data_IF_549992611253
#
_entry.id   IF_549992611253
#
_cell.length_a   1.000
_cell.length_b   1.000
_cell.length_c   1.000
_cell.angle_alpha   90.00
_cell.angle_beta   90.00
_cell.angle_gamma   90.00
#
_symmetry.space_group_name_H-M   'P 1'
#
loop_
_entity.id
_entity.type
_entity.pdbx_description
1 polymer ?
#
# COMPACT_ATOMS: atom_id res chain seq x y z
N UNK A 1 19.05 12.78 -5.33
CA UNK A 1 18.36 12.04 -5.99
C UNK A 1 17.21 11.91 -5.81
N UNK A 2 15.79 12.86 -6.72
CA UNK A 2 14.60 12.53 -5.94
C UNK A 2 14.17 11.12 -6.13
N UNK A 3 13.60 10.54 -5.29
CA UNK A 3 13.03 9.80 -4.63
C UNK A 3 11.87 9.80 -5.92
N UNK A 4 11.04 9.31 -6.83
CA UNK A 4 10.10 9.54 -7.76
C UNK A 4 9.23 8.92 -7.11
N UNK A 5 7.85 9.42 -6.17
CA UNK A 5 7.19 8.60 -5.20
C UNK A 5 6.14 7.60 -6.80
N UNK A 6 6.19 6.48 -6.49
CA UNK A 6 5.04 5.48 -7.12
C UNK A 6 3.92 6.05 -6.39
N UNK A 7 2.22 5.84 -7.53
CA UNK A 7 1.39 5.91 -7.25
C UNK A 7 1.29 4.89 -6.26
N UNK A 8 0.04 4.68 -5.04
CA UNK A 8 -0.58 3.65 -4.51
C UNK A 8 -0.73 2.49 -5.20
N UNK A 9 -1.54 2.43 -6.40
CA UNK A 9 -1.69 1.18 -7.02
C UNK A 9 -0.51 0.65 -7.57
N UNK A 10 0.16 1.24 -8.55
CA UNK A 10 1.80 0.73 -8.88
C UNK A 10 2.47 -0.02 -7.36
N UNK A 11 2.37 1.10 -6.23
CA UNK A 11 3.29 0.27 -5.25
C UNK A 11 2.54 -1.01 -4.80
N UNK A 12 1.33 -1.42 -4.67
CA UNK A 12 0.67 -2.45 -4.36
C UNK A 12 0.81 -3.69 -5.79
N UNK A 13 1.25 -3.51 -6.82
CA UNK A 13 1.57 -4.46 -8.10
C UNK A 13 3.42 -4.67 -7.76
N UNK A 14 3.80 -3.29 -7.11
CA UNK A 14 4.99 -4.04 -6.99
C UNK A 14 5.26 -4.71 -5.59
N UNK A 15 4.54 -4.85 -4.67
CA UNK A 15 4.13 -5.32 -3.10
C UNK A 15 4.24 -6.81 -3.58
N UNK A 16 3.13 -7.06 -4.76
CA UNK A 16 2.55 -8.41 -5.16
C UNK A 16 3.74 -9.11 -5.99
N UNK A 17 4.22 -8.30 -6.78
CA UNK A 17 6.13 -8.95 -7.26
C UNK A 17 7.11 -9.25 -6.84
N UNK A 18 7.27 -8.73 -5.47
CA UNK A 18 7.81 -8.92 -4.69
C UNK A 18 7.65 -10.41 -3.64
N UNK A 19 6.53 -10.02 -3.37
CA UNK A 19 6.02 -11.65 -2.57
C UNK A 19 5.89 -12.23 -3.35
N UNK A 20 5.20 -12.42 -5.00
CA UNK A 20 5.51 -13.61 -5.84
C UNK A 20 7.22 -14.35 -6.41
N UNK A 21 7.75 -13.36 -5.98
CA UNK A 21 9.24 -13.39 -6.45
C UNK A 21 10.32 -14.07 -5.49
N UNK A 22 9.12 -14.45 -4.09
CA UNK A 22 9.85 -15.36 -3.03
C UNK A 22 9.47 -17.41 -3.57
N UNK A 23 9.26 -17.11 -4.75
CA UNK A 23 8.67 -18.90 -5.26
C UNK A 23 9.52 -18.89 -6.34
N UNK A 24 10.40 -20.12 -5.98
CA UNK A 24 11.29 -20.47 -7.68
C UNK A 24 10.08 -20.82 -8.68
N UNK A 25 11.29 -20.76 -10.03
CA UNK A 25 10.62 -20.89 -11.14
C UNK A 25 12.04 -21.46 -11.96
N UNK A 26 12.01 -22.63 -12.66
CA UNK A 26 12.72 -23.44 -12.87
C UNK A 26 13.42 -22.29 -14.43
N UNK A 27 14.15 -22.36 -14.58
CA UNK A 27 15.09 -21.70 -15.83
C UNK A 27 15.57 -23.36 -16.77
N UNK A 28 15.78 -23.16 -18.18
CA UNK A 28 16.37 -24.02 -19.31
C UNK A 28 17.11 -25.23 -18.41
N UNK A 29 17.59 -25.30 -17.48
CA UNK A 29 19.12 -25.52 -17.08
C UNK A 29 18.53 -26.26 -15.79
N UNK A 30 16.95 -26.20 -15.12
CA UNK A 30 16.64 -26.38 -14.43
C UNK A 30 17.08 -25.92 -12.92
N UNK A 31 18.05 -25.06 -13.05
CA UNK A 31 18.11 -23.96 -11.46
C UNK A 31 17.37 -22.79 -11.47
N UNK A 32 16.86 -22.95 -9.81
CA UNK A 32 16.01 -22.17 -9.33
C UNK A 32 15.95 -20.59 -9.95
N UNK A 33 14.97 -19.34 -10.56
CA UNK A 33 15.39 -18.58 -10.24
C UNK A 33 14.24 -17.73 -9.70
N UNK A 34 14.42 -16.95 -8.96
CA UNK A 34 13.68 -16.29 -7.83
C UNK A 34 12.89 -14.79 -8.44
N UNK A 35 12.09 -14.81 -9.18
CA UNK A 35 11.00 -13.71 -9.53
C UNK A 35 10.23 -13.78 -10.60
N UNK A 36 9.66 -13.05 -10.98
CA UNK A 36 8.02 -12.97 -11.37
C UNK A 36 8.43 -12.97 -13.30
N UNK A 37 7.92 -14.05 -14.14
CA UNK A 37 7.89 -14.59 -15.47
C UNK A 37 7.28 -13.14 -16.36
N UNK A 38 7.88 -12.61 -17.34
CA UNK A 38 7.70 -11.54 -18.41
C UNK A 38 5.69 -11.83 -18.35
N UNK A 39 4.71 -12.90 -18.73
CA UNK A 39 4.19 -12.94 -18.82
C UNK A 39 3.08 -12.70 -17.50
N UNK A 40 3.64 -12.81 -16.40
CA UNK A 40 3.04 -12.26 -15.30
C UNK A 40 2.98 -10.81 -15.10
N UNK A 41 4.09 -10.37 -15.61
CA UNK A 41 4.40 -8.78 -15.48
C UNK A 41 3.21 -8.09 -16.52
N UNK A 42 3.21 -8.25 -17.55
CA UNK A 42 2.42 -8.07 -18.14
C UNK A 42 1.01 -7.75 -17.68
N UNK A 43 0.25 -8.47 -16.84
CA UNK A 43 -0.93 -8.46 -16.10
C UNK A 43 -1.17 -7.35 -15.06
N UNK A 44 0.49 -6.61 -14.57
CA UNK A 44 0.04 -5.78 -13.80
C UNK A 44 0.06 -4.11 -14.76
N UNK A 45 -0.75 -4.17 -14.80
CA UNK A 45 -1.62 -2.76 -15.75
C UNK A 45 -0.68 -1.40 -14.82
N UNK A 46 -0.03 -1.52 -13.85
CA UNK A 46 -0.66 0.14 -12.90
C UNK A 46 1.22 0.29 -13.34
N UNK A 47 1.64 -0.54 -13.45
CA UNK A 47 3.60 -0.77 -13.54
C UNK A 47 3.80 -0.12 -15.11
N UNK A 48 3.98 1.39 -15.23
CA UNK A 48 5.18 1.59 -16.27
C UNK A 48 6.25 0.55 -16.81
N UNK A 49 6.43 0.59 -17.72
CA UNK A 49 8.03 -0.02 -18.56
C UNK A 49 9.29 0.40 -17.59
N UNK A 50 9.20 1.66 -17.33
CA UNK A 50 10.13 2.69 -16.94
C UNK A 50 10.13 2.62 -15.24
N UNK A 51 9.11 2.02 -15.02
CA UNK A 51 9.08 1.66 -13.53
C UNK A 51 9.78 -0.24 -12.83
N UNK A 52 9.05 -0.86 -14.03
CA UNK A 52 9.64 -2.07 -13.83
C UNK A 52 11.37 -2.25 -14.15
N UNK A 53 11.54 -1.41 -15.23
CA UNK A 53 12.79 -1.33 -15.20
C UNK A 53 13.63 -0.54 -14.23
N UNK A 54 13.05 0.46 -13.46
CA UNK A 54 13.32 1.30 -12.45
C UNK A 54 13.75 0.51 -11.17
N UNK A 55 12.57 -0.58 -10.92
CA UNK A 55 12.41 -1.09 -9.61
C UNK A 55 12.86 -3.44 -10.05
N UNK A 56 13.19 -3.58 -10.81
CA UNK A 56 13.39 -5.05 -10.95
C UNK A 56 14.84 -4.92 -11.93
N UNK A 57 15.42 -5.99 -11.80
CA UNK A 57 16.43 -6.68 -12.03
C UNK A 57 16.17 -7.95 -12.89
N UNK A 58 16.78 -8.27 -14.26
CA UNK A 58 16.49 -9.62 -14.89
C UNK A 58 17.35 -10.60 -14.18
N UNK A 59 16.67 -11.77 -13.35
CA UNK A 59 17.24 -12.55 -12.88
C UNK A 59 17.66 -13.93 -13.85
N UNK A 60 16.92 -13.90 -15.33
CA UNK A 60 17.31 -15.12 -15.90
C UNK A 60 16.22 -15.37 -17.17
N UNK A 61 15.91 -16.39 -17.75
CA UNK A 61 15.01 -16.31 -18.97
C UNK A 61 14.08 -18.14 -17.77
N UNK A 62 12.44 -18.29 -17.97
CA UNK A 62 12.05 -19.42 -17.51
C UNK A 62 12.58 -20.55 -18.38
N UNK A 63 12.42 -21.77 -18.31
CA UNK A 63 12.86 -22.83 -18.97
C UNK A 63 10.86 -23.15 -19.42
N UNK A 64 9.82 -22.46 -18.99
CA UNK A 64 8.76 -23.35 -19.27
C UNK A 64 7.25 -22.38 -19.75
N UNK A 65 6.72 -22.50 -20.38
CA UNK A 65 5.44 -21.37 -20.75
C UNK A 65 4.24 -22.33 -20.35
N UNK A 66 3.46 -21.21 -19.85
CA UNK A 66 2.19 -21.73 -20.18
C UNK A 66 1.57 -21.33 -21.39
N UNK A 67 1.78 -22.39 -22.26
CA UNK A 67 0.94 -22.26 -23.62
C UNK A 67 -0.87 -22.42 -23.31
N UNK A 68 -1.19 -21.72 -24.17
CA UNK A 68 -2.55 -22.19 -24.33
C UNK A 68 -3.29 -23.49 -25.23
N UNK A 69 -4.15 -23.79 -24.69
CA UNK A 69 -4.52 -25.48 -24.62
C UNK A 69 -6.54 -25.41 -24.43
N UNK A 70 -7.17 -24.64 -25.93
CA UNK A 70 -8.77 -24.44 -25.55
C UNK A 70 -8.78 -23.59 -24.14
N UNK A 71 -9.35 -23.73 -23.32
CA UNK A 71 -9.88 -22.69 -21.93
C UNK A 71 -8.67 -22.71 -21.32
N UNK A 72 -7.68 -23.23 -21.09
CA UNK A 72 -6.56 -23.44 -20.33
C UNK A 72 -5.30 -23.58 -20.73
N UNK A 73 -4.62 -23.05 -19.70
CA UNK A 73 -3.26 -23.27 -20.31
C UNK A 73 -2.16 -24.30 -19.70
N UNK A 74 -1.20 -25.33 -20.17
CA UNK A 74 -0.12 -26.08 -19.85
C UNK A 74 0.92 -25.51 -20.26
N UNK A 75 1.95 -25.89 -19.21
CA UNK A 75 3.37 -25.36 -19.32
C UNK A 75 3.72 -26.75 -20.17
N UNK A 76 4.77 -25.67 -21.22
CA UNK A 76 5.28 -26.46 -22.14
C UNK A 76 6.57 -26.11 -21.96
N UNK A 77 8.27 -26.97 -22.15
CA UNK A 77 9.58 -26.22 -22.36
C UNK A 77 9.51 -25.24 -23.14
N UNK A 78 10.18 -24.06 -23.21
CA UNK A 78 10.64 -23.26 -24.48
C UNK A 78 12.12 -23.67 -24.46
N UNK A 79 12.49 -23.19 -25.41
CA UNK A 79 14.32 -23.33 -26.50
C UNK A 79 14.17 -22.37 -26.98
N UNK A 80 15.49 -21.24 -26.57
CA UNK A 80 15.83 -20.31 -27.42
C UNK A 80 15.32 -20.33 -29.17
N UNK A 81 15.35 -19.68 -29.90
CA UNK A 81 14.92 -19.82 -31.20
C UNK A 81 15.90 -19.40 -32.14
N UNK A 82 16.54 -19.93 -32.71
CA UNK A 82 17.71 -19.87 -33.94
C UNK A 82 17.65 -17.76 -34.40
N UNK A 83 16.39 -17.31 -34.08
CA UNK A 83 16.09 -15.99 -34.38
C UNK A 83 16.31 -15.23 -33.37
N UNK A 84 16.97 -14.01 -32.82
CA UNK A 84 17.50 -13.57 -31.49
C UNK A 84 16.35 -12.95 -30.82
N UNK A 85 16.10 -12.45 -29.78
CA UNK A 85 15.16 -12.38 -29.13
C UNK A 85 13.90 -13.18 -28.85
N UNK A 86 14.00 -14.53 -29.54
CA UNK A 86 12.62 -15.36 -29.95
C UNK A 86 13.20 -16.91 -28.77
N UNK A 87 12.08 -17.16 -28.27
CA UNK A 87 11.92 -18.52 -27.47
C UNK A 87 11.10 -19.30 -28.81
N UNK A 88 11.01 -20.38 -28.54
CA UNK A 88 10.24 -21.35 -29.30
C UNK A 88 9.51 -22.28 -28.67
N UNK A 89 8.60 -23.39 -28.59
CA UNK A 89 7.78 -23.93 -27.87
C UNK A 89 7.15 -24.96 -28.88
N UNK A 90 6.11 -26.27 -28.86
CA UNK A 90 5.97 -26.82 -29.50
C UNK A 90 4.22 -26.77 -29.03
N UNK A 91 3.14 -25.96 -29.83
CA UNK A 91 1.82 -25.89 -29.45
C UNK A 91 1.33 -27.45 -28.56
N UNK A 92 0.47 -27.54 -27.64
CA UNK A 92 -0.04 -28.92 -26.94
C UNK A 92 -1.34 -29.30 -27.87
N UNK A 93 -1.41 -28.43 -28.32
CA UNK A 93 -3.42 -28.35 -29.29
C UNK A 93 -2.52 -28.77 -30.26
N UNK A 94 -2.06 -28.04 -31.04
CA UNK A 94 -1.50 -28.22 -32.65
C UNK A 94 -0.39 -29.04 -33.11
N UNK A 95 0.47 -29.20 -32.11
CA UNK A 95 1.81 -29.54 -32.06
C UNK A 95 3.05 -28.76 -32.89
N UNK A 96 2.12 -27.89 -33.54
CA UNK A 96 3.48 -27.19 -34.41
C UNK A 96 4.08 -25.91 -33.04
N UNK A 97 5.12 -25.66 -34.01
CA UNK A 97 6.37 -24.95 -33.45
C UNK A 97 5.47 -23.54 -33.46
N UNK A 98 5.60 -22.96 -32.18
CA UNK A 98 4.98 -21.19 -32.11
C UNK A 98 6.12 -20.56 -31.38
N UNK A 99 6.61 -19.42 -31.42
CA UNK A 99 7.68 -18.31 -30.94
C UNK A 99 6.60 -17.35 -29.91
N UNK A 100 7.54 -17.27 -29.24
CA UNK A 100 7.51 -15.75 -28.35
C UNK A 100 8.21 -14.71 -28.08
N UNK A 101 8.08 -13.81 -27.75
CA UNK A 101 9.00 -12.61 -28.07
C UNK A 101 9.83 -13.34 -26.26
N UNK A 102 11.12 -13.00 -26.03
CA UNK A 102 12.21 -12.68 -25.08
C UNK A 102 11.44 -12.35 -23.50
N UNK A 103 11.25 -10.94 -23.93
CA UNK A 103 10.36 -10.76 -23.08
C UNK A 103 9.17 -11.52 -22.22
N UNK A 104 8.47 -11.42 -23.01
CA UNK A 104 7.75 -13.02 -22.08
C UNK A 104 8.24 -14.05 -21.58
N UNK A 105 9.44 -14.72 -21.65
CA UNK A 105 10.12 -15.45 -20.69
C UNK A 105 11.03 -15.33 -19.95
N UNK A 106 11.51 -13.69 -20.22
CA UNK A 106 12.64 -12.83 -18.80
C UNK A 106 11.93 -13.05 -17.66
N UNK A 107 12.61 -13.47 -16.68
CA UNK A 107 12.64 -13.66 -15.09
C UNK A 107 12.87 -12.23 -14.64
N UNK A 108 12.54 -11.62 -13.57
CA UNK A 108 12.42 -10.28 -13.64
C UNK A 108 12.39 -10.57 -11.62
N UNK A 109 13.06 -9.90 -10.95
CA UNK A 109 13.24 -9.73 -9.55
C UNK A 109 13.02 -8.27 -8.92
N UNK A 110 12.51 -7.97 -8.40
CA UNK A 110 12.55 -6.93 -7.70
C UNK A 110 13.50 -6.49 -6.57
N UNK A 111 14.63 -5.36 -6.98
CA UNK A 111 15.59 -5.39 -6.43
C UNK A 111 15.62 -4.87 -4.78
N UNK A 112 15.42 -5.86 -3.91
CA UNK A 112 15.19 -5.98 -2.61
C UNK A 112 15.54 -4.88 -1.61
N UNK A 113 16.61 -4.71 -1.69
CA UNK A 113 17.22 -3.50 -0.94
C UNK A 113 17.17 -2.12 -1.22
N UNK A 114 16.46 -1.67 -2.19
CA UNK A 114 16.15 -0.57 -2.83
C UNK A 114 13.87 -0.94 -2.50
N UNK A 115 13.66 -1.44 -2.46
CA UNK A 115 12.27 -1.86 -1.99
C UNK A 115 12.07 -1.64 -0.59
N UNK A 116 13.19 -2.32 -0.13
CA UNK A 116 12.69 -2.47 1.52
C UNK A 116 13.13 -1.34 2.35
N UNK A 117 14.16 -0.30 1.34
CA UNK A 117 14.54 1.25 2.10
C UNK A 117 13.28 2.07 1.48
N UNK A 118 12.95 2.05 0.58
CA UNK A 118 11.46 2.65 0.15
C UNK A 118 10.27 2.69 1.31
N UNK A 119 9.67 1.34 1.83
CA UNK A 119 8.83 0.79 2.37
C UNK A 119 9.24 1.46 4.28
N UNK A 120 10.60 1.37 4.26
CA UNK A 120 11.39 2.28 5.48
C UNK A 120 11.34 3.81 5.89
N UNK A 121 11.74 4.29 4.27
CA UNK A 121 11.05 5.60 4.03
C UNK A 121 9.44 6.07 4.20
N UNK A 122 8.69 5.12 4.10
CA UNK A 122 7.19 5.40 4.54
C UNK A 122 6.42 4.96 5.80
N UNK A 123 7.70 4.41 6.31
CA UNK A 123 7.32 3.86 8.29
C UNK A 123 7.80 4.90 8.75
N UNK A 124 8.53 6.01 8.21
CA UNK A 124 9.59 7.16 9.03
C UNK A 124 10.72 6.42 9.46
N UNK A 125 10.90 5.21 9.45
CA UNK A 125 12.29 5.06 9.98
C UNK A 125 13.41 5.60 9.70
N UNK A 126 13.89 5.92 11.21
CA UNK A 126 15.56 6.47 10.73
C UNK A 126 16.66 5.70 9.53
N UNK A 127 17.34 5.89 9.09
CA UNK A 127 18.44 5.69 8.11
C UNK A 127 19.37 5.04 8.94
N UNK A 128 19.75 5.68 10.18
CA UNK A 128 20.67 5.33 11.02
C UNK A 128 20.38 4.05 11.24
N UNK A 129 19.09 3.50 11.65
CA UNK A 129 18.31 2.57 12.72
C UNK A 129 17.93 0.86 11.13
N UNK A 130 18.68 1.49 10.08
CA UNK A 130 17.97 0.47 9.27
C UNK A 130 19.48 -0.61 9.37
N UNK A 131 19.18 -1.55 10.21
CA UNK A 131 20.59 -2.03 10.36
C UNK A 131 20.25 -3.43 9.49
N UNK A 132 18.94 -3.93 9.50
CA UNK A 132 18.98 -5.12 8.54
C UNK A 132 17.69 -5.55 6.94
N UNK A 133 18.51 -4.42 6.49
CA UNK A 133 17.80 -4.65 5.01
C UNK A 133 18.90 -4.84 4.43
N UNK A 134 20.30 -5.15 3.94
CA UNK A 134 20.50 -5.65 3.78
C UNK A 134 20.94 -7.37 3.46
N UNK A 135 20.89 -7.43 5.21
CA UNK A 135 21.37 -8.84 5.38
C UNK A 135 19.72 -9.53 6.10
N UNK A 136 18.90 -10.22 4.92
CA UNK A 136 18.21 -11.28 5.72
C UNK A 136 18.28 -11.66 7.08
N UNK A 137 17.53 -11.95 7.97
CA UNK A 137 17.53 -12.46 9.26
C UNK A 137 17.48 -14.38 8.55
N UNK A 138 16.21 -14.26 7.76
CA UNK A 138 16.19 -15.74 6.63
C UNK A 138 16.09 -15.00 5.62
N UNK A 139 16.86 -15.80 5.19
CA UNK A 139 17.62 -15.35 3.28
C UNK A 139 15.80 -15.57 2.75
N UNK A 140 16.20 -14.62 1.96
CA UNK A 140 14.80 -14.44 1.12
C UNK A 140 13.47 -14.24 1.31
N UNK A 141 13.54 -14.18 2.69
CA UNK A 141 12.29 -14.24 3.72
C UNK A 141 12.08 -13.58 4.70
N UNK A 142 12.89 -12.97 5.98
CA UNK A 142 12.60 -12.11 6.95
C UNK A 142 13.66 -10.91 7.28
N UNK A 143 13.42 -9.75 6.96
CA UNK A 143 14.12 -8.64 6.86
C UNK A 143 13.70 -7.72 8.25
N UNK A 144 14.51 -7.35 8.73
CA UNK A 144 14.34 -6.36 10.10
C UNK A 144 14.47 -4.69 9.41
N UNK A 145 13.40 -4.08 9.20
CA UNK A 145 13.51 -3.27 8.65
C UNK A 145 13.63 -1.64 9.62
N UNK A 146 13.66 -2.25 10.84
CA UNK A 146 14.36 -0.92 11.65
C UNK A 146 13.37 -0.80 13.05
N UNK A 147 13.22 0.50 13.73
CA UNK A 147 12.63 0.78 14.36
C UNK A 147 11.93 1.62 14.21
N UNK A 148 10.35 1.85 14.20
CA UNK A 148 9.38 3.05 14.10
C UNK A 148 8.72 3.15 15.11
N UNK A 149 8.15 4.94 15.24
CA UNK A 149 7.55 5.45 16.12
C UNK A 149 5.69 5.71 15.85
N UNK A 150 4.92 4.85 16.84
CA UNK A 150 3.80 4.50 16.88
C UNK A 150 3.01 4.51 18.16
N UNK A 151 2.80 6.23 17.78
CA UNK A 151 2.17 6.71 19.48
C UNK A 151 3.87 7.28 19.82
N UNK A 152 3.18 7.15 21.49
CA UNK A 152 4.82 7.19 22.32
C UNK A 152 5.70 5.89 22.60
N UNK A 153 5.51 4.84 21.54
CA UNK A 153 6.09 3.55 21.96
C UNK A 153 7.21 3.24 20.46
N UNK A 154 8.32 2.81 20.32
CA UNK A 154 9.25 2.80 19.34
C UNK A 154 8.93 0.85 19.08
N UNK A 155 8.49 0.54 18.30
CA UNK A 155 8.46 -0.45 17.65
C UNK A 155 9.31 -1.18 16.84
N UNK A 156 10.50 -2.31 16.61
CA UNK A 156 10.76 -3.27 15.98
C UNK A 156 10.05 -3.61 14.89
N UNK A 157 10.25 -3.39 13.46
CA UNK A 157 9.57 -3.44 12.49
C UNK A 157 10.20 -4.08 11.18
N UNK A 158 9.60 -5.62 11.14
CA UNK A 158 10.12 -6.54 10.52
C UNK A 158 9.06 -6.43 9.24
N UNK A 159 9.70 -7.18 8.03
CA UNK A 159 8.92 -7.92 6.68
C UNK A 159 9.10 -9.06 6.51
N UNK A 160 8.44 -9.44 5.84
CA UNK A 160 7.92 -10.88 5.67
C UNK A 160 7.81 -11.24 4.51
N UNK A 161 8.10 -12.10 3.56
CA UNK A 161 8.12 -12.20 2.22
C UNK A 161 7.40 -13.62 1.99
N UNK A 162 6.52 -14.78 1.30
CA UNK A 162 6.00 -15.85 1.17
C UNK A 162 5.44 -16.63 2.60
N UNK A 163 4.83 -15.19 3.21
CA UNK A 163 4.69 -15.62 4.66
C UNK A 163 3.55 -16.99 5.32
N UNK A 164 2.62 -16.95 4.25
CA UNK A 164 1.98 -18.16 3.83
C UNK A 164 2.50 -19.91 4.28
N UNK A 165 3.54 -19.98 3.62
CA UNK A 165 4.42 -21.04 3.44
C UNK A 165 5.56 -20.99 4.04
N UNK A 166 6.14 -20.02 4.74
CA UNK A 166 6.76 -19.49 5.86
C UNK A 166 6.92 -19.79 7.39
N UNK A 167 5.59 -19.99 7.82
CA UNK A 167 4.94 -19.65 9.45
C UNK A 167 6.10 -19.67 9.95
N UNK A 168 6.07 -21.09 9.79
CA UNK A 168 6.56 -22.02 11.14
C UNK A 168 8.03 -21.65 11.15
N UNK A 169 9.08 -21.11 9.97
CA UNK A 169 10.49 -20.65 10.48
C UNK A 169 10.13 -19.27 10.57
N UNK A 170 9.36 -18.99 10.55
CA UNK A 170 9.24 -16.49 10.83
C UNK A 170 9.14 -16.93 12.25
N UNK A 171 8.14 -18.15 12.65
CA UNK A 171 7.77 -17.72 14.42
C UNK A 171 9.09 -18.42 14.94
N UNK A 172 9.57 -19.38 14.38
CA UNK A 172 10.28 -20.02 15.20
C UNK A 172 11.96 -18.95 15.38
N UNK A 173 11.86 -18.43 14.63
CA UNK A 173 12.77 -17.02 14.53
C UNK A 173 12.63 -16.55 15.28
N UNK A 174 11.52 -15.87 15.82
CA UNK A 174 10.69 -14.98 16.85
C UNK A 174 10.80 -15.39 17.92
N UNK A 175 10.64 -16.93 18.50
CA UNK A 175 10.14 -17.67 19.83
C UNK A 175 11.82 -17.98 20.33
N UNK A 176 12.75 -17.81 19.26
CA UNK A 176 14.33 -18.30 20.08
C UNK A 176 14.97 -16.91 20.72
N UNK A 177 14.45 -15.39 19.60
CA UNK A 177 14.70 -14.62 20.10
C UNK A 177 15.48 -13.97 21.74
N UNK A 178 16.50 -13.65 21.83
CA UNK A 178 17.00 -13.80 23.18
C UNK A 178 15.84 -12.27 24.00
N UNK A 179 15.56 -11.27 23.38
CA UNK A 179 14.99 -9.82 23.69
C UNK A 179 13.10 -10.23 23.51
N UNK A 180 12.38 -9.86 24.35
CA UNK A 180 10.97 -9.89 24.22
C UNK A 180 10.87 -8.11 24.22
N UNK A 181 10.79 -7.94 22.69
CA UNK A 181 10.42 -6.72 22.27
C UNK A 181 8.66 -6.67 21.54
N UNK A 182 8.17 -5.77 22.25
CA UNK A 182 7.14 -5.28 21.16
C UNK A 182 7.67 -5.04 19.81
N UNK A 183 6.35 -5.50 18.74
CA UNK A 183 7.07 -5.57 17.40
C UNK A 183 5.68 -5.99 16.18
N UNK A 184 6.12 -5.28 15.25
CA UNK A 184 5.28 -4.94 13.80
C UNK A 184 6.04 -6.32 12.89
N UNK A 185 5.14 -7.34 12.74
CA UNK A 185 5.76 -7.89 11.44
C UNK A 185 4.75 -7.62 10.26
N UNK A 186 5.02 -7.19 9.05
CA UNK A 186 4.19 -6.96 8.43
C UNK A 186 4.34 -7.84 7.26
N UNK A 187 3.47 -8.74 6.62
CA UNK A 187 3.09 -9.75 5.72
C UNK A 187 3.39 -8.88 3.99
N UNK A 188 3.21 -9.27 2.98
CA UNK A 188 2.83 -8.44 1.70
C UNK A 188 1.61 -9.32 1.13
N UNK A 189 1.72 -10.93 1.83
CA UNK A 189 0.43 -11.34 1.00
C UNK A 189 -0.79 -11.18 2.34
N UNK A 190 -2.09 -12.00 2.17
CA UNK A 190 -2.94 -12.09 3.03
C UNK A 190 -2.76 -12.17 4.48
N UNK A 191 -3.88 -11.65 5.49
CA UNK A 191 -3.98 -11.49 6.82
C UNK A 191 -3.88 -12.71 7.35
N UNK A 192 -3.41 -13.25 8.38
CA UNK A 192 -2.84 -13.90 8.81
C UNK A 192 -4.67 -14.90 9.58
N UNK A 193 -5.30 -15.79 9.27
CA UNK A 193 -6.16 -16.48 9.70
C UNK A 193 -6.33 -16.35 11.38
N UNK A 194 -7.47 -15.53 11.98
CA UNK A 194 -7.34 -15.41 12.83
C UNK A 194 -7.00 -16.62 14.17
N UNK A 195 -7.22 -17.63 13.45
CA UNK A 195 -7.01 -19.02 14.79
C UNK A 195 -5.20 -18.87 14.77
N UNK A 196 -4.02 -17.98 14.06
CA UNK A 196 -2.87 -18.82 14.40
C UNK A 196 -2.05 -17.15 15.22
N UNK A 197 -1.58 -17.12 16.14
CA UNK A 197 -1.13 -16.40 16.83
C UNK A 197 0.34 -16.53 16.56
N UNK A 198 0.64 -14.59 16.48
CA UNK A 198 2.16 -14.66 16.71
C UNK A 198 2.61 -14.86 17.88
N UNK A 199 3.95 -15.03 17.85
CA UNK A 199 4.44 -15.38 19.36
C UNK A 199 4.84 -14.43 20.24
N UNK A 200 4.88 -13.95 21.20
CA UNK A 200 5.28 -12.92 21.92
C UNK A 200 4.48 -11.89 21.77
N UNK A 201 4.64 -10.59 21.79
CA UNK A 201 4.17 -8.94 21.70
C UNK A 201 4.13 -9.30 20.37
N UNK A 202 4.30 -9.72 18.82
CA UNK A 202 4.38 -9.15 17.71
C UNK A 202 2.92 -9.31 17.15
N UNK A 203 2.82 -7.79 16.51
CA UNK A 203 1.26 -7.57 15.55
C UNK A 203 1.97 -8.46 14.08
N UNK A 204 1.19 -8.96 13.35
CA UNK A 204 1.21 -9.58 12.14
C UNK A 204 0.51 -8.14 11.42
N UNK A 205 0.76 -7.90 10.24
CA UNK A 205 -0.24 -7.15 9.75
C UNK A 205 0.09 -6.70 8.01
N UNK A 206 -0.76 -6.79 7.08
CA UNK A 206 -0.41 -6.88 6.14
C UNK A 206 -0.10 -5.34 5.75
N UNK A 207 1.02 -5.63 4.84
CA UNK A 207 1.58 -3.86 4.58
C UNK A 207 0.43 -3.03 3.77
N UNK A 208 -0.13 -3.67 2.92
CA UNK A 208 -1.51 -3.07 2.14
C UNK A 208 -2.25 -2.79 2.90
N UNK A 209 -2.16 -3.13 3.96
CA UNK A 209 -3.42 -2.44 4.77
C UNK A 209 -3.45 -1.64 5.87
N UNK A 210 -2.28 -0.83 5.75
CA UNK A 210 -1.73 0.23 6.41
C UNK A 210 -2.21 1.61 5.45
N UNK A 211 -2.14 1.15 4.23
CA UNK A 211 -1.78 1.80 3.40
C UNK A 211 -3.01 3.06 3.49
N UNK A 212 -3.04 4.30 3.40
CA UNK A 212 -4.05 4.73 3.23
C UNK A 212 -4.64 4.96 1.86
N UNK A 213 -6.25 4.49 1.93
CA UNK A 213 -6.89 4.23 0.88
C UNK A 213 -7.24 5.16 -0.46
N UNK A 214 -7.12 6.41 0.01
CA UNK A 214 -7.79 7.24 -0.62
C UNK A 214 -6.65 8.61 -1.10
N UNK A 215 -5.71 8.20 -1.29
CA UNK A 215 -4.26 9.23 -1.21
C UNK A 215 -3.72 8.36 -2.39
N UNK A 216 -3.18 9.37 -3.73
CA UNK A 216 -2.43 9.09 -5.12
C UNK A 216 -1.22 9.00 -4.81
N UNK A 217 -0.58 9.23 -3.74
CA UNK A 217 0.73 8.86 -3.33
C UNK A 217 0.35 7.91 -2.01
N UNK A 218 1.71 7.20 -1.91
CA UNK A 218 1.46 5.94 -0.87
C UNK A 218 1.97 7.06 0.38
N UNK A 219 1.04 6.81 1.86
CA UNK A 219 1.14 7.38 2.86
C UNK A 219 0.45 5.84 3.57
N UNK A 220 1.27 5.67 5.24
CA UNK A 220 1.08 4.93 5.83
C UNK A 220 -0.25 5.98 6.49
N UNK A 221 -1.23 4.90 7.12
CA UNK A 221 -2.48 5.18 7.87
C UNK A 221 -1.89 5.12 9.48
N UNK A 222 -0.98 5.95 10.06
CA UNK A 222 -0.36 5.95 11.26
C UNK A 222 -1.54 5.87 12.26
N UNK A 223 -2.85 6.30 12.20
CA UNK A 223 -3.77 6.46 13.09
C UNK A 223 -4.62 4.74 13.37
N UNK A 224 -4.62 4.25 11.56
CA UNK A 224 -4.67 3.05 11.90
C UNK A 224 -4.03 1.86 12.51
N UNK A 225 -2.94 2.51 11.91
CA UNK A 225 -1.97 1.17 12.48
C UNK A 225 -1.78 1.60 14.21
N UNK A 226 -1.60 2.94 14.82
CA UNK A 226 -1.96 2.87 16.03
C UNK A 226 -2.95 1.74 16.68
N UNK A 227 -4.32 1.99 16.11
CA UNK A 227 -5.35 1.42 16.50
C UNK A 227 -5.25 -0.45 16.27
N UNK A 228 -4.48 -0.72 15.20
CA UNK A 228 -4.13 -2.31 14.75
C UNK A 228 -3.37 -2.88 15.96
N UNK A 229 -2.21 -2.01 16.56
CA UNK A 229 -1.43 -2.33 17.64
C UNK A 229 -2.23 -2.36 19.10
N UNK A 230 -3.07 -1.73 19.32
CA UNK A 230 -3.96 -1.62 20.48
C UNK A 230 -4.90 -2.62 20.55
N UNK A 231 -5.44 -2.76 19.16
CA UNK A 231 -6.65 -3.97 18.71
C UNK A 231 -6.41 -5.53 20.04
N UNK A 232 -7.13 -6.05 20.35
CA UNK A 232 -7.15 -7.86 20.45
C UNK A 232 -6.91 -7.92 19.20
N UNK A 233 -5.99 -9.67 19.41
CA UNK A 233 -6.00 -10.46 18.22
C UNK A 233 -7.11 -10.88 17.12
N UNK A 234 -7.19 -10.47 16.30
CA UNK A 234 -8.82 -11.04 15.31
C UNK A 234 -9.44 -10.24 15.27
N UNK A 235 -9.85 -8.97 16.38
CA UNK A 235 -10.30 -7.86 16.39
C UNK A 235 -10.75 -6.93 14.78
N UNK A 236 -11.91 -7.03 13.85
CA UNK A 236 -11.65 -6.01 13.08
C UNK A 236 -11.64 -4.20 13.04
N UNK A 237 -10.32 -3.64 12.77
CA UNK A 237 -10.16 -2.22 12.87
C UNK A 237 -10.31 -1.84 11.22
N UNK A 238 -11.41 -0.89 11.48
CA UNK A 238 -11.64 -0.24 9.97
C UNK A 238 -10.39 0.87 9.67
N UNK A 239 -10.69 1.30 8.72
CA UNK A 239 -9.42 2.20 8.35
C UNK A 239 -10.10 3.59 8.60
N UNK A 240 -9.21 4.40 8.97
CA UNK A 240 -9.80 5.91 8.88
C UNK A 240 -10.20 6.60 8.09
N UNK A 241 -11.48 7.29 8.24
CA UNK A 241 -12.08 7.68 6.85
C UNK A 241 -11.13 8.57 6.44
N UNK A 242 -11.14 8.74 5.14
CA UNK A 242 -10.47 10.26 4.94
C UNK A 242 -10.65 11.77 5.04
N UNK A 243 -11.88 11.63 5.61
CA UNK A 243 -12.28 12.67 6.40
C UNK A 243 -12.60 12.66 7.67
N UNK A 244 -11.89 13.39 8.70
CA UNK A 244 -12.45 12.90 10.05
C UNK A 244 -12.97 14.26 11.03
N UNK A 245 -13.91 14.62 11.71
CA UNK A 245 -13.94 15.69 12.44
C UNK A 245 -13.87 15.15 13.74
N UNK A 246 -12.90 15.59 14.49
CA UNK A 246 -12.84 16.00 16.00
C UNK A 246 -13.44 16.74 16.74
N UNK A 247 -14.68 16.35 17.15
CA UNK A 247 -15.68 17.89 17.65
C UNK A 247 -15.40 17.90 19.01
N UNK A 248 -14.38 17.31 20.01
CA UNK A 248 -14.00 17.77 21.26
C UNK A 248 -12.87 18.58 20.93
N UNK A 249 -11.85 18.24 19.84
CA UNK A 249 -10.67 19.42 19.68
C UNK A 249 -11.33 20.30 18.60
N UNK A 250 -12.42 20.51 18.30
CA UNK A 250 -12.60 21.45 16.61
C UNK A 250 -12.06 20.75 15.69
N UNK A 251 -11.28 19.83 15.52
CA UNK A 251 -10.19 19.68 14.65
C UNK A 251 -10.32 18.70 13.14
N UNK A 252 -10.02 19.26 12.36
CA UNK A 252 -10.76 18.88 10.88
C UNK A 252 -9.19 17.95 10.81
N UNK A 253 -9.18 16.50 10.10
CA UNK A 253 -8.07 15.88 9.36
C UNK A 253 -8.54 15.12 8.31
N UNK A 254 -7.74 15.61 7.34
CA UNK A 254 -7.56 15.06 5.93
C UNK A 254 -6.93 14.17 6.06
N UNK A 255 -6.86 12.78 5.57
CA UNK A 255 -5.27 11.74 5.94
C UNK A 255 -5.10 11.69 4.37
N UNK A 256 -6.08 11.84 3.74
CA UNK A 256 -4.98 11.64 1.83
C UNK A 256 -4.32 12.61 1.68
N UNK A 257 -3.91 13.77 2.56
CA UNK A 257 -3.23 14.86 1.74
C UNK A 257 -1.95 15.10 2.93
N UNK A 258 -1.07 15.82 2.98
CA UNK A 258 0.25 15.93 3.92
C UNK A 258 -0.08 17.74 4.09
N UNK A 259 -1.43 17.81 4.82
CA UNK A 259 -1.47 18.76 5.47
C UNK A 259 -1.26 18.69 7.04
N UNK A 260 -1.15 19.94 7.89
CA UNK A 260 -1.87 19.49 9.08
C UNK A 260 -3.42 19.62 9.50
N UNK A 261 -3.25 18.96 10.74
CA UNK A 261 -4.92 19.15 10.82
C UNK A 261 -5.34 20.27 11.63
N UNK A 262 -6.20 20.79 10.62
CA UNK A 262 -7.04 22.11 11.23
C UNK A 262 -7.54 21.95 11.58
N UNK A 263 -7.23 23.04 13.01
CA UNK A 263 -7.64 23.31 14.38
C UNK A 263 -8.95 24.58 13.92
N UNK A 264 -10.24 24.40 13.62
CA UNK A 264 -10.72 25.11 13.21
C UNK A 264 -11.68 25.98 14.77
N UNK A 265 -11.79 27.32 14.66
CA UNK A 265 -12.23 28.49 15.50
C UNK A 265 -13.23 28.72 15.53
N UNK A 266 -14.06 28.60 16.82
CA UNK A 266 -15.65 29.03 16.75
C UNK A 266 -16.57 27.81 16.29
N UNK A 267 -17.91 28.40 16.80
CA UNK A 267 -19.16 26.97 16.93
C UNK A 267 -19.55 27.15 15.92
N UNK A 268 -19.42 28.33 14.65
CA UNK A 268 -20.69 28.23 13.39
C UNK A 268 -19.48 27.70 12.34
N UNK A 269 -17.58 28.17 12.17
CA UNK A 269 -17.02 27.39 11.61
C UNK A 269 -17.06 25.64 11.78
N UNK A 270 -17.29 25.54 13.11
CA UNK A 270 -17.11 23.93 13.55
C UNK A 270 -18.18 23.38 12.74
N UNK A 271 -19.78 23.73 12.99
CA UNK A 271 -20.59 23.32 12.45
C UNK A 271 -20.62 23.28 10.91
N UNK A 272 -20.14 24.19 10.35
CA UNK A 272 -19.76 23.82 8.31
C UNK A 272 -18.85 22.40 8.30
N UNK A 273 -17.59 22.55 9.44
CA UNK A 273 -16.54 21.67 9.13
C UNK A 273 -17.50 20.31 9.37
N UNK A 274 -18.00 20.40 10.48
CA UNK A 274 -19.09 18.80 10.92
C UNK A 274 -19.83 18.51 9.96
N UNK A 275 -20.50 19.21 9.70
CA UNK A 275 -21.97 18.99 8.53
C UNK A 275 -20.80 18.68 7.10
N UNK A 276 -20.05 19.36 6.41
CA UNK A 276 -19.06 19.44 5.71
C UNK A 276 -18.90 17.31 5.32
N UNK A 277 -17.92 17.10 6.74
CA UNK A 277 -17.49 15.62 6.95
C UNK A 277 -18.48 15.21 6.78
N UNK A 278 -19.77 14.88 7.69
CA UNK A 278 -20.69 14.30 7.26
C UNK A 278 -21.21 13.73 6.18
N UNK A 279 -21.63 14.82 5.18
CA UNK A 279 -21.86 14.58 3.93
C UNK A 279 -20.99 13.77 3.49
N UNK A 280 -20.08 14.73 3.74
CA UNK A 280 -18.89 13.06 2.50
C UNK A 280 -18.74 11.80 3.06
N UNK A 281 -18.67 11.83 4.71
CA UNK A 281 -19.12 10.31 5.32
C UNK A 281 -20.00 9.57 4.42
N UNK A 282 -21.47 10.34 3.74
CA UNK A 282 -22.59 9.75 3.42
C UNK A 282 -22.39 9.89 1.59
N UNK A 283 -21.41 10.10 1.05
CA UNK A 283 -21.22 9.72 -0.18
C UNK A 283 -21.28 11.14 -0.88
N UNK A 284 -21.63 12.69 -0.50
CA UNK A 284 -21.71 13.88 -0.97
C UNK A 284 -20.78 14.76 -0.53
N UNK A 285 -20.21 14.50 -2.24
CA UNK A 285 -18.83 15.56 -2.29
C UNK A 285 -18.90 17.24 -1.97
N UNK A 286 -20.46 17.45 -2.76
CA UNK A 286 -20.18 18.94 -2.74
C UNK A 286 -22.14 19.13 -2.24
N UNK A 287 -21.73 20.42 -1.27
CA UNK A 287 -23.30 20.60 -0.72
C UNK A 287 -23.84 22.21 -0.95
N UNK A 288 -25.01 22.60 -0.94
CA UNK A 288 -24.99 23.89 -1.50
C UNK A 288 -25.12 24.45 -0.33
N UNK A 289 -24.76 26.17 -0.99
CA UNK A 289 -24.30 27.14 0.39
C UNK A 289 -25.57 27.33 1.10
N UNK A 290 -26.73 27.12 0.92
CA UNK A 290 -28.19 27.10 1.76
C UNK A 290 -28.10 26.06 2.78
N UNK A 291 -27.43 24.90 2.45
CA UNK A 291 -27.46 23.60 3.71
C UNK A 291 -26.37 24.35 4.52
N UNK A 292 -24.74 24.49 4.12
CA UNK A 292 -23.91 25.04 4.96
C UNK A 292 -24.50 26.12 5.84
N UNK A 293 -25.14 27.01 5.39
CA UNK A 293 -25.67 28.37 6.09
C UNK A 293 -26.99 27.72 7.25
N UNK A 294 -27.66 26.71 6.98
CA UNK A 294 -28.53 25.95 7.76
C UNK A 294 -27.76 25.63 8.91
N UNK A 295 -26.76 24.81 8.58
CA UNK A 295 -26.21 23.89 9.37
C UNK A 295 -25.15 25.03 10.59
N UNK A 296 -24.68 26.01 9.94
CA UNK A 296 -24.38 26.97 10.91
C UNK A 296 -24.90 27.86 11.88
N UNK A 297 -25.80 28.35 11.20
CA UNK A 297 -27.12 29.28 11.89
C UNK A 297 -28.41 28.43 12.66
N UNK A 298 -28.85 27.04 12.55
CA UNK A 298 -29.69 26.07 13.02
C UNK A 298 -30.91 26.47 12.63
N UNK A 299 -31.25 27.35 11.39
CA UNK A 299 -32.54 27.68 11.03
C UNK A 299 -32.16 28.68 9.26
N UNK A 300 -33.01 28.18 8.77
CA UNK A 300 -33.01 28.99 7.27
C UNK A 300 -33.08 30.26 7.11
N UNK A 301 -34.14 30.72 8.73
CA UNK A 301 -34.60 32.22 8.65
C UNK A 301 -33.21 33.08 9.01
N UNK A 302 -32.21 32.25 10.07
CA UNK A 302 -31.48 32.68 10.85
C UNK A 302 -30.15 32.87 9.23
N UNK A 303 -30.59 31.93 8.41
CA UNK A 303 -29.23 32.10 7.52
C UNK A 303 -29.50 33.00 6.20
N UNK A 304 -30.82 33.60 6.48
CA UNK A 304 -31.39 34.19 5.46
C UNK A 304 -30.48 35.65 4.93
N UNK A 305 -29.94 35.86 4.04
CA UNK A 305 -28.54 37.23 3.71
C UNK A 305 -27.67 36.81 4.03
N UNK A 306 -27.19 35.10 4.71
CA UNK A 306 -25.49 35.41 5.15
C UNK A 306 -25.13 34.57 3.94
N UNK A 307 -23.65 34.69 3.92
CA UNK A 307 -22.47 33.90 2.50
C UNK A 307 -21.54 33.08 3.43
N UNK A 308 -21.16 32.07 2.74
CA UNK A 308 -20.36 31.03 3.39
C UNK A 308 -18.89 31.87 3.79
N UNK A 309 -18.53 32.38 2.90
CA UNK A 309 -16.96 32.90 3.30
C UNK A 309 -17.54 34.13 4.53
N UNK A 310 -18.04 34.74 4.98
CA UNK A 310 -18.30 35.71 6.08
C UNK A 310 -18.51 34.83 7.35
N UNK A 311 -18.68 33.49 7.59
CA UNK A 311 -18.60 32.25 8.59
C UNK A 311 -17.28 32.31 8.86
N UNK A 312 -16.20 32.20 7.59
CA UNK A 312 -14.67 32.37 8.01
C UNK A 312 -13.69 33.40 7.92
N UNK A 313 -14.40 34.90 8.03
CA UNK A 313 -13.94 36.00 8.13
C UNK A 313 -12.60 36.31 9.54
N UNK A 314 -11.85 36.40 9.08
CA UNK A 314 -10.79 36.51 9.36
C UNK A 314 -9.47 35.56 9.53
N UNK A 315 -10.11 34.64 9.00
CA UNK A 315 -9.38 33.03 9.25
C UNK A 315 -9.07 32.30 7.59
N UNK A 316 -8.39 32.96 6.75
CA UNK A 316 -8.55 32.40 5.31
C UNK A 316 -7.42 31.03 4.88
N UNK A 317 -7.00 30.25 6.25
CA UNK A 317 -6.70 28.84 6.11
C UNK A 317 -7.74 28.33 5.77
N UNK A 318 -9.30 28.30 6.00
CA UNK A 318 -9.96 27.46 5.16
C UNK A 318 -10.63 27.01 3.90
N UNK A 319 -9.55 28.13 2.79
CA UNK A 319 -9.60 27.46 1.69
C UNK A 319 -8.45 26.83 0.94
N UNK A 320 -7.51 26.23 2.43
CA UNK A 320 -6.65 25.16 2.25
C UNK A 320 -7.52 23.95 2.38
N UNK A 321 -8.66 23.59 3.27
CA UNK A 321 -9.19 22.39 3.03
C UNK A 321 -10.60 22.41 2.62
N UNK A 322 -11.34 23.79 2.60
CA UNK A 322 -12.46 23.46 1.83
C UNK A 322 -12.54 23.96 0.18
N UNK A 323 -13.27 23.55 -0.60
CA UNK A 323 -12.98 24.14 -1.57
C UNK A 323 -14.68 24.27 -2.40
N UNK A 324 -14.53 25.19 -2.92
CA UNK A 324 -16.00 25.29 -3.54
C UNK A 324 -15.99 25.47 -4.82
N UNK A 325 -17.06 25.38 -5.80
CA UNK A 325 -17.33 25.45 -7.51
C UNK A 325 -18.64 25.79 -7.47
N UNK A 326 -19.10 25.71 -8.98
CA UNK A 326 -20.57 25.90 -9.32
C UNK A 326 -21.62 24.87 -8.63
N UNK A 327 -21.20 23.32 -8.48
CA UNK A 327 -22.09 22.48 -7.88
C UNK A 327 -21.85 22.85 -6.16
N UNK A 328 -20.79 23.43 -5.42
CA UNK A 328 -21.02 23.79 -4.16
C UNK A 328 -19.82 23.78 -3.44
N UNK A 329 -20.03 23.24 -2.34
CA UNK A 329 -18.91 23.42 -1.07
C UNK A 329 -18.78 21.56 -0.86
N UNK A 330 -17.27 21.38 -0.97
CA UNK A 330 -16.85 20.20 -0.06
C UNK A 330 -15.59 20.16 0.61
N UNK A 331 -14.99 18.96 1.16
CA UNK A 331 -13.68 19.04 1.64
C UNK A 331 -12.67 18.93 0.53
N UNK A 332 -11.60 19.65 0.52
CA UNK A 332 -10.57 19.61 -0.45
C UNK A 332 -9.69 18.41 -0.18
N UNK A 333 -10.00 17.42 -1.29
CA UNK A 333 -9.01 16.20 -0.91
C UNK A 333 -7.41 16.08 -1.53
N UNK A 334 -7.70 17.13 -2.89
CA UNK A 334 -5.98 17.45 -3.55
C UNK A 334 -5.16 18.63 -3.32
#
# INVERSE_FOLDING_TARGET
>A
MSSKHLPTPSLLDLIDLFEQSGQPIADGDGQRLHGVPGWELSRKATLSDRDLAAWTECVGYAGCYPAPCGDEHILVDIEEDSDPGLYRYRCPETFRVKRIPAETAVVRAVTATKFLNYLADLLDIPQALRRGITTAAIDGVLWHLGKTRVGLVHLDVWLVRGFATRTDDVFRHFEQATQIDMGIIFTLGPALPTSVRPPRNYRVIPFSSVLARHSTNPMIDTDLLHRLMLAVPGEAVEHSPAVRFDEFTSTLHITTRSIEPWKVSGPKQAAVVKYLTEQFAKGRQRVSAGDILVAAHGSREAARGKRVPSIFSGNSQWLDYIEHDDAGYGIKLE
#
